data_IF_206697157989
#
_entry.id   IF_206697157989
#
_cell.length_a   1.000
_cell.length_b   1.000
_cell.length_c   1.000
_cell.angle_alpha   90.00
_cell.angle_beta   90.00
_cell.angle_gamma   90.00
#
_symmetry.space_group_name_H-M   'P 1'
#
loop_
_entity.id
_entity.type
_entity.pdbx_description
1 polymer ?
#
# COMPACT_ATOMS: atom_id res chain seq x y z
N UNK A 1 -15.26 -31.55 -3.13
CA UNK A 1 -14.68 -30.68 -1.93
C UNK A 1 -14.79 -29.15 -2.32
N UNK A 2 -15.76 -28.60 -1.57
CA UNK A 2 -15.60 -26.97 -2.01
C UNK A 2 -14.33 -26.04 -1.92
N UNK A 3 -14.18 -25.78 -3.21
CA UNK A 3 -12.55 -24.51 -3.03
C UNK A 3 -13.15 -23.30 -1.78
N UNK A 4 -12.42 -23.40 -1.11
CA UNK A 4 -12.56 -21.87 -0.68
C UNK A 4 -11.54 -20.43 -1.26
N UNK A 5 -12.00 -19.70 -1.42
CA UNK A 5 -10.79 -18.44 -1.27
C UNK A 5 -10.64 -17.95 -0.46
N UNK A 6 -9.20 -17.58 -0.57
CA UNK A 6 -8.26 -17.04 0.96
C UNK A 6 -7.95 -15.67 -0.31
N UNK A 7 -7.92 -14.71 1.25
CA UNK A 7 -7.86 -13.26 1.23
C UNK A 7 -6.29 -12.62 1.28
N UNK A 8 -5.11 -12.62 0.71
CA UNK A 8 -3.90 -12.48 1.24
C UNK A 8 -3.94 -11.07 1.98
N UNK A 9 -4.66 -10.04 1.80
CA UNK A 9 -4.88 -8.79 2.51
C UNK A 9 -6.02 -8.57 3.67
N UNK A 10 -7.03 -9.23 3.47
CA UNK A 10 -8.06 -9.38 4.56
C UNK A 10 -7.39 -10.52 5.36
N UNK A 11 -6.55 -11.64 4.91
CA UNK A 11 -6.56 -12.56 5.75
C UNK A 11 -7.75 -13.56 6.09
N UNK A 12 -8.65 -13.91 5.43
CA UNK A 12 -10.28 -14.02 5.33
C UNK A 12 -10.51 -15.13 4.76
N UNK A 13 -11.05 -16.32 4.82
CA UNK A 13 -11.67 -17.21 4.00
C UNK A 13 -12.94 -17.44 3.94
N UNK A 14 -13.34 -17.62 2.68
CA UNK A 14 -14.65 -17.73 2.15
C UNK A 14 -14.89 -18.86 1.22
N UNK A 15 -16.26 -19.11 1.01
CA UNK A 15 -16.34 -20.28 -0.20
C UNK A 15 -16.20 -19.62 -1.50
N UNK A 16 -15.57 -20.23 -2.50
CA UNK A 16 -14.79 -19.40 -3.68
C UNK A 16 -16.00 -19.60 -4.70
N UNK A 17 -16.76 -18.62 -4.96
CA UNK A 17 -17.79 -18.46 -5.93
C UNK A 17 -16.86 -16.84 -6.96
N UNK A 18 -17.10 -16.73 -8.29
CA UNK A 18 -16.96 -15.22 -9.23
C UNK A 18 -17.64 -14.45 -8.61
N UNK A 19 -18.65 -14.53 -8.08
CA UNK A 19 -19.50 -13.44 -7.75
C UNK A 19 -18.54 -13.05 -6.15
N UNK A 20 -18.61 -13.91 -5.39
CA UNK A 20 -18.34 -13.66 -3.96
C UNK A 20 -16.88 -12.91 -4.14
N UNK A 21 -15.81 -14.03 -4.64
CA UNK A 21 -14.38 -12.93 -5.36
C UNK A 21 -14.43 -11.96 -5.55
N UNK A 22 -15.03 -11.46 -6.25
CA UNK A 22 -15.62 -9.85 -7.29
C UNK A 22 -16.50 -9.36 -6.10
N UNK A 23 -17.27 -9.42 -5.36
CA UNK A 23 -17.61 -8.29 -4.42
C UNK A 23 -17.03 -7.95 -3.15
N UNK A 24 -15.43 -9.10 -2.96
CA UNK A 24 -14.56 -8.83 -1.62
C UNK A 24 -14.09 -8.10 -2.43
N UNK A 25 -13.44 -8.29 -3.35
CA UNK A 25 -12.45 -7.51 -3.86
C UNK A 25 -12.93 -5.79 -4.43
N UNK A 26 -13.94 -5.85 -4.41
CA UNK A 26 -14.54 -4.30 -4.88
C UNK A 26 -14.89 -3.75 -3.19
N UNK A 27 -15.04 -4.64 -2.62
CA UNK A 27 -15.16 -4.29 -0.81
C UNK A 27 -14.44 -3.16 -0.85
N UNK A 28 -14.85 -1.86 0.73
CA UNK A 28 -13.96 -1.03 0.35
C UNK A 28 -13.26 -1.41 2.38
N UNK A 29 -13.45 -2.68 2.72
CA UNK A 29 -12.55 -3.15 3.70
C UNK A 29 -11.12 -3.83 2.72
N UNK A 30 -11.47 -4.64 1.45
CA UNK A 30 -10.11 -5.16 0.95
C UNK A 30 -9.85 -4.17 0.12
N UNK A 31 -10.16 -2.59 -0.08
CA UNK A 31 -9.83 -1.79 -0.78
C UNK A 31 -9.03 -0.49 0.12
N UNK A 32 -9.03 -0.32 1.32
CA UNK A 32 -8.48 -0.25 2.07
C UNK A 32 -6.87 -1.07 2.88
N UNK A 33 -7.14 -2.22 2.93
CA UNK A 33 -6.22 -2.89 3.57
C UNK A 33 -5.13 -3.31 2.20
N UNK A 34 -6.06 -3.40 1.30
CA UNK A 34 -4.73 -3.15 -0.07
C UNK A 34 -4.06 -2.34 -0.32
N UNK A 35 -4.09 -0.79 0.08
CA UNK A 35 -4.04 0.35 0.45
C UNK A 35 -2.64 0.86 1.33
N UNK A 36 -3.18 0.08 2.74
CA UNK A 36 -2.54 0.22 3.30
C UNK A 36 -1.17 -0.84 3.39
N UNK A 37 -1.26 -2.11 2.47
CA UNK A 37 -0.38 -2.70 2.41
C UNK A 37 0.87 -1.92 1.47
N UNK A 38 0.50 -1.55 0.52
CA UNK A 38 1.25 -0.54 -0.35
C UNK A 38 1.45 0.50 -0.13
N UNK A 39 0.98 1.06 1.16
CA UNK A 39 1.55 2.75 1.61
C UNK A 39 2.67 2.24 3.11
N UNK A 40 2.24 0.82 2.84
CA UNK A 40 3.39 0.35 4.18
C UNK A 40 5.30 0.41 3.01
N UNK A 41 5.36 -0.10 1.96
CA UNK A 41 6.48 -0.05 1.03
C UNK A 41 6.79 0.82 0.44
N UNK A 42 6.38 2.05 0.68
CA UNK A 42 6.26 3.13 0.06
C UNK A 42 7.34 4.02 0.68
N UNK A 43 8.18 4.77 0.08
CA UNK A 43 9.08 5.89 0.31
C UNK A 43 8.82 6.59 1.35
N UNK A 44 9.44 7.09 2.55
CA UNK A 44 8.72 7.59 3.32
C UNK A 44 8.34 9.06 3.59
N UNK A 45 9.53 9.38 2.66
CA UNK A 45 9.54 10.97 2.21
C UNK A 45 8.26 11.54 1.45
N UNK A 46 8.08 10.28 0.35
CA UNK A 46 6.53 10.25 -0.48
C UNK A 46 5.67 10.50 0.13
N UNK A 47 5.39 9.15 1.14
CA UNK A 47 4.61 8.66 2.10
C UNK A 47 3.97 10.50 2.75
N UNK A 48 4.94 10.82 3.09
CA UNK A 48 4.46 12.10 4.08
C UNK A 48 4.14 13.33 3.06
N UNK A 49 4.52 13.41 1.96
CA UNK A 49 4.43 14.54 1.41
C UNK A 49 2.97 14.19 0.56
N UNK A 50 2.24 13.10 0.65
CA UNK A 50 1.24 12.84 0.17
C UNK A 50 0.35 12.77 1.69
N UNK A 51 0.38 12.28 2.61
CA UNK A 51 -0.44 13.02 3.89
C UNK A 51 -0.29 14.18 3.91
N UNK A 52 1.04 15.24 3.56
CA UNK A 52 0.78 16.37 4.22
C UNK A 52 0.03 17.18 3.39
N UNK A 53 0.04 16.88 1.51
CA UNK A 53 -0.74 17.27 0.84
C UNK A 53 -2.19 17.54 0.63
N UNK A 54 -2.34 16.18 2.03
CA UNK A 54 -3.90 16.72 1.83
C UNK A 54 -4.76 17.49 2.97
N UNK A 55 -6.17 17.89 2.28
CA UNK A 55 -6.72 18.66 3.18
C UNK A 55 -6.80 18.05 4.89
N UNK A 56 -6.49 19.44 5.66
CA UNK A 56 -6.39 19.01 6.71
C UNK A 56 -7.65 18.61 7.59
N UNK A 57 -7.33 17.07 8.16
CA UNK A 57 -8.61 16.61 8.87
C UNK A 57 -8.91 17.78 10.56
N UNK A 58 -10.86 17.99 10.23
CA UNK A 58 -11.21 18.99 11.08
C UNK A 58 -11.14 18.28 12.82
N UNK A 59 -11.67 16.84 12.52
CA UNK A 59 -11.70 16.17 13.59
C UNK A 59 -10.19 15.40 14.58
N UNK A 60 -9.14 15.16 14.02
CA UNK A 60 -7.95 15.25 14.40
C UNK A 60 -7.35 16.51 14.92
N UNK A 61 -7.56 17.47 14.28
CA UNK A 61 -6.84 18.90 14.98
C UNK A 61 -8.30 19.34 15.96
N UNK A 62 -9.20 18.76 15.93
CA UNK A 62 -10.11 19.17 16.86
C UNK A 62 -9.92 18.40 18.59
N UNK A 63 -10.01 17.12 18.01
CA UNK A 63 -10.45 16.03 19.27
C UNK A 63 -8.62 15.36 19.81
N UNK A 64 -7.59 15.58 18.79
CA UNK A 64 -6.60 15.06 18.89
C UNK A 64 -6.52 13.45 18.38
N UNK A 65 -7.56 12.92 17.91
CA UNK A 65 -7.61 11.37 17.51
C UNK A 65 -8.76 11.29 16.23
N UNK A 66 -8.43 10.10 15.53
CA UNK A 66 -9.84 10.02 14.15
C UNK A 66 -9.59 8.46 14.44
N UNK A 67 -10.85 8.31 14.27
CA UNK A 67 -11.14 6.52 13.76
C UNK A 67 -10.77 6.13 12.58
N UNK A 68 -10.37 7.16 11.41
CA UNK A 68 -9.65 6.27 10.27
C UNK A 68 -8.26 6.29 10.35
N UNK A 69 -7.23 6.62 10.95
CA UNK A 69 -5.78 7.05 11.36
C UNK A 69 -4.93 6.77 9.78
N UNK A 70 -4.28 6.31 9.86
CA UNK A 70 -3.45 6.96 8.14
C UNK A 70 -4.48 6.64 7.23
N UNK A 71 -5.81 5.90 7.05
CA UNK A 71 -6.34 5.76 5.71
C UNK A 71 -7.17 6.89 5.75
N UNK A 72 -6.92 7.77 6.69
CA UNK A 72 -7.76 9.36 6.97
C UNK A 72 -7.75 9.72 5.12
N UNK A 73 -8.69 10.40 4.70
CA UNK A 73 -8.84 11.12 3.21
C UNK A 73 -8.37 12.70 3.45
N UNK A 74 -7.61 12.87 4.87
CA UNK A 74 -7.70 14.31 4.98
C UNK A 74 -6.15 13.93 5.86
N UNK A 75 -5.45 15.31 5.55
CA UNK A 75 -4.43 15.26 6.57
C UNK A 75 -4.01 15.26 8.25
N UNK A 76 -3.55 14.42 8.98
CA UNK A 76 -3.45 14.56 10.42
C UNK A 76 -2.13 15.34 10.50
N UNK A 77 -1.03 15.50 9.76
CA UNK A 77 0.40 16.60 9.58
C UNK A 77 0.06 18.28 9.98
N UNK A 78 0.15 18.48 11.44
CA UNK A 78 -0.09 19.81 12.02
C UNK A 78 1.35 20.49 11.52
N UNK A 79 1.44 21.59 11.57
CA UNK A 79 2.53 22.13 11.95
C UNK A 79 2.65 23.50 13.28
N UNK A 80 3.70 23.02 13.79
CA UNK A 80 4.14 24.56 14.90
C UNK A 80 3.80 25.55 14.73
N UNK A 81 3.39 26.65 15.12
CA UNK A 81 2.94 27.81 14.53
C UNK A 81 4.41 28.72 15.42
N UNK A 82 5.19 27.83 16.16
CA UNK A 82 6.04 28.91 16.58
C UNK A 82 8.08 28.65 15.81
N UNK A 83 8.04 27.14 15.60
CA UNK A 83 8.92 26.74 14.95
C UNK A 83 8.87 26.44 13.46
N UNK A 84 7.65 26.64 12.82
CA UNK A 84 7.41 25.96 11.69
C UNK A 84 7.43 24.40 11.49
N UNK A 85 7.76 23.44 12.49
CA UNK A 85 8.11 21.97 11.62
C UNK A 85 6.92 21.59 11.94
N UNK A 86 6.97 20.47 11.22
CA UNK A 86 6.06 18.99 11.11
C UNK A 86 5.89 18.80 12.17
N UNK A 87 4.13 18.53 12.77
CA UNK A 87 4.31 17.76 13.90
C UNK A 87 3.43 16.74 13.49
N UNK A 88 3.99 15.13 13.53
CA UNK A 88 3.42 13.68 12.85
C UNK A 88 2.34 13.52 14.00
N UNK A 89 1.53 12.88 13.20
CA UNK A 89 0.57 12.16 14.37
C UNK A 89 0.79 10.97 14.55
N UNK A 90 0.38 9.81 15.75
CA UNK A 90 1.40 8.98 16.52
C UNK A 90 1.47 8.05 15.57
N UNK A 91 0.40 7.84 15.03
CA UNK A 91 0.46 6.47 13.91
C UNK A 91 1.47 6.09 12.79
N UNK A 92 2.07 7.55 12.13
CA UNK A 92 2.98 7.89 11.64
C UNK A 92 4.21 7.82 12.01
N UNK A 93 4.16 7.83 13.29
CA UNK A 93 5.92 7.54 14.32
C UNK A 93 5.92 6.25 14.29
N UNK A 94 4.94 5.54 14.88
CA UNK A 94 4.91 4.48 14.84
C UNK A 94 5.30 3.55 13.43
N UNK A 95 4.52 4.10 12.32
CA UNK A 95 4.99 3.39 11.31
C UNK A 95 6.91 3.39 10.71
N UNK A 96 6.76 5.01 11.28
CA UNK A 96 8.67 5.03 11.06
C UNK A 96 9.62 3.86 11.72
N UNK A 97 9.20 4.21 13.08
CA UNK A 97 9.81 3.16 13.79
C UNK A 97 9.80 1.11 13.13
N UNK A 98 8.53 0.84 13.33
CA UNK A 98 8.17 -0.37 12.57
C UNK A 98 9.34 -0.26 11.36
N UNK A 99 9.34 0.28 10.26
CA UNK A 99 9.95 0.10 9.11
C UNK A 99 11.88 -0.21 9.21
N UNK A 100 11.98 1.14 10.28
CA UNK A 100 13.88 0.55 11.11
C UNK A 100 13.69 -0.35 11.63
N UNK A 101 12.85 -1.20 12.78
CA UNK A 101 12.84 -2.46 12.64
C UNK A 101 12.98 -3.58 11.72
N UNK A 102 12.21 -3.26 10.85
CA UNK A 102 12.07 -4.27 9.59
C UNK A 102 13.48 -4.12 8.77
N UNK A 103 14.06 -2.95 8.48
CA UNK A 103 15.17 -2.55 7.98
C UNK A 103 16.51 -3.22 8.90
N UNK A 104 16.20 -3.28 10.33
CA UNK A 104 17.06 -3.67 11.17
C UNK A 104 17.37 -5.41 10.71
N UNK A 105 16.29 -5.85 10.83
CA UNK A 105 15.83 -6.99 11.34
C UNK A 105 16.62 -7.96 9.60
N UNK A 106 16.35 -7.12 8.62
CA UNK A 106 16.41 -7.39 7.41
C UNK A 106 18.30 -7.25 7.03
N UNK A 107 18.43 -6.44 7.69
CA UNK A 107 20.31 -5.96 7.85
C UNK A 107 21.26 -7.28 8.64
N UNK A 108 20.31 -8.21 9.21
CA UNK A 108 21.41 -9.23 10.05
C UNK A 108 21.65 -10.49 9.15
N UNK A 109 19.85 -10.56 8.07
CA UNK A 109 20.98 -11.34 7.04
C UNK A 109 21.68 -11.19 5.96
N UNK A 110 22.93 -11.84 5.97
CA UNK A 110 24.05 -11.27 4.59
C UNK A 110 23.37 -11.18 3.14
N UNK A 111 24.05 -10.28 2.82
CA UNK A 111 22.96 -9.42 1.25
C UNK A 111 22.87 -11.25 0.38
N UNK A 112 21.23 -11.23 0.49
CA UNK A 112 21.43 -12.16 -0.22
C UNK A 112 22.12 -12.37 -1.44
N UNK A 113 22.92 -13.20 -1.86
CA UNK A 113 23.47 -12.90 -3.47
C UNK A 113 22.67 -12.70 -4.29
N UNK A 114 23.07 -11.56 -5.11
CA UNK A 114 22.18 -10.77 -6.23
C UNK A 114 22.20 -11.42 -7.13
N UNK A 115 20.98 -12.29 -7.14
CA UNK A 115 20.68 -13.14 -7.77
C UNK A 115 20.51 -12.43 -9.32
N UNK A 116 21.16 -12.48 -10.16
CA UNK A 116 20.36 -11.41 -11.47
C UNK A 116 19.06 -11.11 -12.02
N UNK A 117 19.05 -9.98 -11.38
CA UNK A 117 17.53 -9.42 -11.75
C UNK A 117 16.82 -10.50 -13.05
N UNK A 118 15.98 -11.19 -12.69
CA UNK A 118 15.11 -12.46 -13.70
C UNK A 118 14.11 -11.76 -13.90
N UNK A 119 13.98 -10.75 -14.94
CA UNK A 119 13.68 -9.84 -16.02
C UNK A 119 11.94 -11.12 -15.94
N UNK A 120 11.43 -10.61 -15.49
CA UNK A 120 9.63 -11.58 -15.54
C UNK A 120 9.15 -11.01 -16.40
N UNK A 121 9.65 -12.53 -17.72
CA UNK A 121 9.01 -12.01 -18.95
C UNK A 121 7.96 -12.98 -18.83
N UNK A 122 7.00 -12.55 -19.11
CA UNK A 122 5.50 -13.35 -18.93
C UNK A 122 5.97 -14.66 -20.19
N UNK A 123 5.69 -16.23 -20.15
CA UNK A 123 5.89 -16.99 -20.31
C UNK A 123 5.31 -16.84 -22.39
N UNK A 124 5.83 -17.22 -23.09
CA UNK A 124 5.80 -17.12 -24.46
C UNK A 124 4.22 -17.57 -24.44
N UNK A 125 3.00 -16.89 -25.48
CA UNK A 125 1.67 -16.86 -25.70
C UNK A 125 1.03 -16.03 -24.82
N UNK A 126 1.49 -15.55 -23.87
CA UNK A 126 0.62 -15.16 -22.41
C UNK A 126 0.50 -13.65 -23.16
N UNK A 127 -0.63 -13.08 -23.03
CA UNK A 127 -1.04 -11.43 -23.16
C UNK A 127 -1.42 -11.00 -21.69
N UNK A 128 -0.72 -9.83 -21.79
CA UNK A 128 -1.33 -9.28 -20.25
C UNK A 128 -3.00 -8.87 -20.00
N UNK A 129 -3.68 -8.69 -21.32
CA UNK A 129 -5.21 -9.09 -21.09
C UNK A 129 -5.72 -10.46 -20.62
N UNK A 130 -5.30 -11.38 -20.90
CA UNK A 130 -5.67 -12.33 -20.23
C UNK A 130 -4.94 -13.01 -19.08
N UNK A 131 -4.08 -12.01 -18.25
CA UNK A 131 -3.90 -12.19 -16.74
C UNK A 131 -5.31 -12.17 -15.70
N UNK A 132 -5.31 -12.78 -15.00
CA UNK A 132 -6.49 -12.47 -13.52
C UNK A 132 -6.13 -11.11 -13.67
N UNK A 133 -7.35 -10.97 -12.75
CA UNK A 133 -7.41 -8.91 -12.30
C UNK A 133 -6.73 -8.25 -11.63
N UNK A 134 -5.97 -9.26 -10.64
CA UNK A 134 -4.89 -9.32 -9.68
C UNK A 134 -3.58 -8.94 -10.13
N UNK A 135 -3.01 -9.35 -11.43
CA UNK A 135 -2.21 -9.46 -11.94
C UNK A 135 -1.79 -8.54 -13.36
N UNK A 136 -2.68 -8.22 -13.47
CA UNK A 136 -3.07 -6.81 -14.47
C UNK A 136 -2.57 -5.47 -14.14
N UNK A 137 -1.60 -4.84 -14.74
CA UNK A 137 -1.10 -3.78 -14.43
C UNK A 137 -1.95 -2.22 -14.25
N UNK A 138 -1.79 -1.77 -13.37
CA UNK A 138 -2.48 -0.49 -13.14
C UNK A 138 -3.45 0.03 -14.44
N UNK A 139 -4.48 0.75 -14.68
CA UNK A 139 -4.49 1.26 -16.42
C UNK A 139 -3.82 2.83 -16.38
N UNK A 140 -3.06 3.04 -17.43
CA UNK A 140 -2.30 3.89 -17.98
C UNK A 140 -2.81 5.63 -17.91
N UNK A 141 -4.19 5.75 -17.72
CA UNK A 141 -5.39 6.52 -17.69
C UNK A 141 -4.96 7.56 -15.93
N UNK A 142 -4.02 6.93 -15.05
CA UNK A 142 -3.72 7.38 -13.75
C UNK A 142 -2.48 7.95 -13.76
N UNK A 143 -1.55 8.02 -14.98
CA UNK A 143 -0.65 8.84 -15.04
C UNK A 143 0.98 8.08 -14.52
N UNK A 144 0.17 6.71 -14.89
CA UNK A 144 1.46 5.32 -14.33
C UNK A 144 1.55 5.18 -16.01
N UNK A 145 2.96 5.64 -16.04
CA UNK A 145 3.92 4.94 -17.68
C UNK A 145 4.11 3.57 -17.20
N UNK A 146 3.81 1.87 -17.77
CA UNK A 146 4.26 0.97 -17.78
C UNK A 146 4.99 0.84 -18.94
N UNK A 147 5.07 1.23 -19.95
CA UNK A 147 5.89 1.36 -21.30
C UNK A 147 7.26 0.61 -20.65
N UNK A 148 7.65 0.54 -20.01
CA UNK A 148 9.25 0.51 -19.33
C UNK A 148 9.32 -0.10 -18.17
N UNK A 149 8.74 -1.16 -17.72
CA UNK A 149 8.20 -2.15 -16.77
C UNK A 149 9.06 -3.35 -17.09
N UNK A 150 9.70 -3.52 -18.66
CA UNK A 150 10.07 -4.76 -18.68
C UNK A 150 11.89 -4.09 -19.12
N UNK A 151 12.12 -2.99 -18.27
CA UNK A 151 13.43 -2.02 -19.47
C UNK A 151 14.55 -1.94 -17.85
N UNK A 152 13.61 -2.19 -16.58
CA UNK A 152 14.70 -2.40 -15.12
C UNK A 152 15.48 -3.58 -14.93
#
# INVERSE_FOLDING_TARGET
MPRNYFCDFCQCTFPDNVTNRRNHNEGAMHINNRKLHYDWYKDPDVFVQEQANKPPCRHYISYGHCEYGLLCKYSHITYDPASGQPIYPPELLQWFELQQQEAIANSTVPPKPATPTQRYRLPSGWKIKDLPLSLRPPPPKYGYDWSNTGAW
#
